data_IF_296306364819
#
_entry.id   IF_296306364819
#
_cell.length_a   1.000
_cell.length_b   1.000
_cell.length_c   1.000
_cell.angle_alpha   90.00
_cell.angle_beta   90.00
_cell.angle_gamma   90.00
#
_symmetry.space_group_name_H-M   'P 1'
#
loop_
_entity.id
_entity.type
_entity.pdbx_description
1 polymer ?
#
# COMPACT_ATOMS: atom_id res chain seq x y z
N UNK A 1 -19.89 11.36 -34.63
CA UNK A 1 -18.94 11.67 -34.99
C UNK A 1 -17.93 12.48 -34.11
N UNK A 2 -17.10 11.45 -33.40
CA UNK A 2 -15.99 11.85 -32.36
C UNK A 2 -14.75 12.61 -33.60
N UNK A 3 -14.52 14.05 -32.49
CA UNK A 3 -13.66 14.29 -33.19
C UNK A 3 -12.31 13.82 -32.79
N UNK A 4 -11.35 14.30 -33.64
CA UNK A 4 -9.67 13.61 -33.27
C UNK A 4 -9.18 13.88 -32.08
N UNK A 5 -9.29 14.62 -31.64
CA UNK A 5 -9.16 15.20 -30.59
C UNK A 5 -9.45 14.39 -29.16
N UNK A 6 -10.95 13.78 -29.14
CA UNK A 6 -11.04 12.93 -28.47
C UNK A 6 -10.67 11.55 -28.48
N UNK A 7 -10.69 11.15 -29.50
CA UNK A 7 -9.87 10.13 -30.18
C UNK A 7 -7.97 9.44 -29.56
N UNK A 8 -7.36 10.87 -29.65
CA UNK A 8 -6.15 11.36 -29.06
C UNK A 8 -6.33 10.97 -28.00
N UNK A 9 -7.24 11.73 -26.67
CA UNK A 9 -7.18 11.65 -25.10
C UNK A 9 -8.12 10.21 -25.22
N UNK A 10 -8.58 9.27 -25.74
CA UNK A 10 -8.97 7.90 -25.26
C UNK A 10 -7.66 7.21 -25.42
N UNK A 11 -6.73 7.15 -26.65
CA UNK A 11 -5.74 6.74 -26.34
C UNK A 11 -4.47 6.60 -25.66
N UNK A 12 -4.68 8.23 -25.26
CA UNK A 12 -3.21 8.34 -24.60
C UNK A 12 -4.08 8.14 -22.76
N UNK A 13 -5.25 8.13 -23.15
CA UNK A 13 -5.73 7.79 -21.20
C UNK A 13 -5.42 5.85 -21.30
N UNK A 14 -5.79 5.02 -22.18
CA UNK A 14 -6.04 3.78 -22.21
C UNK A 14 -4.91 3.28 -22.60
N UNK A 15 -3.98 3.61 -23.67
CA UNK A 15 -2.63 2.76 -24.14
C UNK A 15 -1.37 3.23 -23.49
N UNK A 16 -1.24 4.74 -22.95
CA UNK A 16 0.12 5.31 -22.35
C UNK A 16 0.12 4.55 -20.94
N UNK A 17 -0.77 4.24 -20.26
CA UNK A 17 -0.52 3.44 -18.73
C UNK A 17 -0.01 2.19 -19.30
N UNK A 18 -0.44 1.66 -19.98
CA UNK A 18 0.09 0.15 -20.31
C UNK A 18 1.49 0.45 -20.97
N UNK A 19 2.05 1.06 -21.95
CA UNK A 19 3.26 1.59 -22.24
C UNK A 19 4.07 1.77 -21.13
N UNK A 20 3.92 2.68 -20.67
CA UNK A 20 4.39 3.21 -19.42
C UNK A 20 4.73 1.82 -18.31
N UNK A 21 3.58 1.14 -18.12
CA UNK A 21 3.78 -0.20 -17.32
C UNK A 21 5.20 -1.75 -17.90
N UNK A 22 4.97 -2.08 -19.23
CA UNK A 22 5.75 -2.56 -20.21
C UNK A 22 7.74 -1.69 -20.69
N UNK A 23 7.46 -0.28 -20.62
CA UNK A 23 8.51 0.27 -21.39
C UNK A 23 9.53 1.06 -20.28
N UNK A 24 8.87 1.39 -19.50
CA UNK A 24 9.74 1.77 -17.92
C UNK A 24 10.27 0.30 -17.40
N UNK A 25 11.23 0.26 -16.82
CA UNK A 25 11.66 -0.87 -15.95
C UNK A 25 11.36 -0.38 -14.29
N UNK A 26 11.63 0.55 -14.12
CA UNK A 26 11.32 1.09 -12.84
C UNK A 26 9.87 1.03 -12.62
N UNK A 27 9.16 1.33 -13.26
CA UNK A 27 7.27 1.03 -13.10
C UNK A 27 6.89 -0.32 -13.22
N UNK A 28 7.35 -1.48 -14.10
CA UNK A 28 7.11 -2.30 -14.04
C UNK A 28 7.53 -3.52 -12.85
N UNK A 29 9.00 -2.87 -12.51
CA UNK A 29 9.22 -3.56 -11.00
C UNK A 29 8.61 -3.38 -9.57
N UNK A 30 8.05 -2.08 -9.40
CA UNK A 30 7.12 -1.61 -8.54
C UNK A 30 5.86 -1.88 -8.27
N UNK A 31 5.34 -2.26 -9.99
CA UNK A 31 3.99 -3.37 -10.25
C UNK A 31 3.94 -4.96 -9.84
N UNK A 32 5.59 -5.37 -10.11
CA UNK A 32 5.88 -6.55 -9.80
C UNK A 32 5.82 -6.67 -8.43
N UNK A 33 6.05 -5.83 -7.37
CA UNK A 33 6.40 -5.58 -6.01
C UNK A 33 5.19 -5.54 -5.58
N UNK A 34 4.33 -4.68 -5.67
CA UNK A 34 2.37 -4.39 -5.65
C UNK A 34 1.71 -5.94 -6.00
N UNK A 35 2.36 -6.83 -6.78
CA UNK A 35 1.44 -7.71 -7.10
C UNK A 35 2.07 -8.51 -5.83
N UNK A 36 2.97 -9.08 -5.59
CA UNK A 36 3.73 -9.75 -4.32
C UNK A 36 2.83 -9.13 -3.26
N UNK A 37 2.98 -7.77 -2.71
CA UNK A 37 2.33 -8.05 -1.59
C UNK A 37 0.75 -8.39 -1.77
N UNK A 38 0.29 -7.81 -2.58
CA UNK A 38 -1.23 -8.41 -3.09
C UNK A 38 -1.34 -9.93 -2.50
N UNK A 39 -0.70 -10.39 -3.28
CA UNK A 39 -0.66 -12.12 -3.55
C UNK A 39 -0.68 -12.45 -1.99
N UNK A 40 0.34 -12.20 -1.11
CA UNK A 40 0.70 -12.27 0.25
C UNK A 40 -0.73 -12.03 0.99
N UNK A 41 -1.30 -10.24 1.64
CA UNK A 41 -2.37 -10.07 1.59
C UNK A 41 -3.51 -10.90 1.42
N UNK A 42 -3.70 -11.64 0.54
CA UNK A 42 -5.28 -12.57 -0.11
C UNK A 42 -4.98 -13.69 0.41
N UNK A 43 -3.98 -14.38 0.86
CA UNK A 43 -3.97 -16.02 1.30
C UNK A 43 -3.83 -14.92 3.14
N UNK A 44 -3.01 -14.18 3.77
CA UNK A 44 -3.32 -13.72 4.94
C UNK A 44 -4.47 -13.85 5.14
N UNK A 45 -5.71 -13.14 4.23
CA UNK A 45 -7.11 -13.09 5.19
C UNK A 45 -7.62 -14.41 4.85
N UNK A 46 -7.00 -15.86 4.19
CA UNK A 46 -7.21 -17.13 4.39
C UNK A 46 -6.56 -17.46 5.67
N UNK A 47 -5.64 -17.10 6.11
CA UNK A 47 -5.24 -17.56 7.24
C UNK A 47 -5.65 -16.91 8.70
N UNK A 48 -6.10 -15.51 8.46
CA UNK A 48 -6.52 -14.92 9.56
C UNK A 48 -7.91 -15.55 10.41
N UNK A 49 -8.60 -15.98 9.66
CA UNK A 49 -9.95 -16.99 10.55
C UNK A 49 -9.24 -18.36 10.63
N UNK A 50 -8.37 -18.76 10.42
CA UNK A 50 -7.95 -20.08 11.11
C UNK A 50 -7.13 -19.91 12.07
N UNK A 51 -6.31 -18.87 12.28
CA UNK A 51 -5.71 -18.69 13.37
C UNK A 51 -6.63 -18.01 14.65
N UNK A 52 -7.47 -17.24 14.53
CA UNK A 52 -8.76 -16.60 15.51
C UNK A 52 -9.54 -18.36 15.46
N UNK A 53 -9.86 -18.58 15.01
CA UNK A 53 -11.35 -19.21 15.34
C UNK A 53 -10.76 -20.93 15.15
N UNK A 54 -10.10 -21.66 14.96
CA UNK A 54 -9.32 -22.90 14.64
C UNK A 54 -8.66 -22.76 16.58
N UNK A 55 -7.08 -21.90 16.38
CA UNK A 55 -6.47 -21.88 17.65
C UNK A 55 -7.17 -21.47 18.69
N UNK A 56 -7.36 -20.38 18.30
CA UNK A 56 -8.04 -19.28 19.85
C UNK A 56 -9.39 -19.54 20.06
N UNK A 57 -10.08 -20.16 19.26
CA UNK A 57 -11.66 -20.93 19.53
C UNK A 57 -12.70 -19.49 19.51
N UNK A 58 -12.36 -18.56 18.90
CA UNK A 58 -13.40 -17.17 18.43
C UNK A 58 -14.95 -17.74 17.43
N UNK A 59 -15.36 -17.05 18.05
CA UNK A 59 -16.32 -16.98 17.53
C UNK A 59 -16.46 -16.09 16.31
N UNK A 60 -17.50 -16.13 15.03
CA UNK A 60 -17.82 -15.65 13.82
C UNK A 60 -17.75 -14.36 14.23
N UNK A 61 -18.47 -13.53 14.94
CA UNK A 61 -18.03 -12.28 15.03
C UNK A 61 -17.22 -11.74 15.94
N UNK A 62 -16.23 -12.66 16.97
CA UNK A 62 -15.04 -11.94 17.67
C UNK A 62 -14.10 -12.15 16.13
N UNK A 63 -14.10 -13.08 15.11
CA UNK A 63 -13.25 -12.89 14.26
C UNK A 63 -13.55 -11.27 13.47
N UNK A 64 -14.82 -11.39 13.35
CA UNK A 64 -15.09 -10.04 12.38
C UNK A 64 -14.70 -8.76 13.28
N UNK A 65 -14.92 -9.03 14.71
CA UNK A 65 -14.19 -7.69 15.25
C UNK A 65 -12.65 -7.82 15.19
N UNK A 66 -11.95 -9.29 15.52
CA UNK A 66 -10.38 -8.99 14.94
C UNK A 66 -10.08 -7.94 13.77
N UNK A 67 -10.80 -8.56 12.77
CA UNK A 67 -10.56 -7.67 11.27
C UNK A 67 -10.88 -5.78 11.68
N UNK A 68 -11.26 -5.75 12.88
CA UNK A 68 -11.42 -4.43 13.06
C UNK A 68 -10.29 -3.50 12.82
N UNK A 69 -9.41 -4.45 13.25
CA UNK A 69 -7.91 -4.09 13.50
C UNK A 69 -7.26 -3.15 12.32
N UNK A 70 -7.58 -3.35 11.53
CA UNK A 70 -7.02 -3.03 10.32
C UNK A 70 -7.86 -1.61 10.06
N UNK A 71 -8.79 -0.98 9.83
CA UNK A 71 -9.71 0.01 10.06
C UNK A 71 -9.07 0.89 11.13
N UNK A 72 -9.07 0.37 12.09
CA UNK A 72 -8.46 1.38 13.71
C UNK A 72 -6.75 1.69 13.33
N UNK A 73 -6.04 0.88 12.91
CA UNK A 73 -4.73 0.97 12.44
C UNK A 73 -4.61 2.41 11.61
N UNK A 74 -5.72 2.13 10.00
CA UNK A 74 -5.07 2.83 9.19
C UNK A 74 -5.84 4.23 9.51
N UNK A 75 -6.66 3.88 10.36
CA UNK A 75 -7.39 5.67 10.60
C UNK A 75 -6.52 6.03 11.70
N UNK A 76 -5.85 5.41 12.41
CA UNK A 76 -5.40 6.29 14.31
C UNK A 76 -4.08 6.64 14.05
N UNK A 77 -3.01 5.54 13.09
CA UNK A 77 -1.67 5.57 12.56
C UNK A 77 -1.16 5.85 11.61
N UNK A 78 -1.91 5.15 10.76
CA UNK A 78 -0.93 5.13 9.02
C UNK A 78 -1.44 7.10 8.65
N UNK A 79 -2.50 7.08 8.80
CA UNK A 79 -3.41 8.65 8.35
C UNK A 79 -2.55 9.62 9.06
N UNK A 80 -2.34 9.60 10.41
CA UNK A 80 -2.08 10.74 10.99
C UNK A 80 -0.40 11.16 10.66
N UNK A 81 0.45 9.55 10.63
CA UNK A 81 1.91 9.62 10.28
C UNK A 81 1.99 10.08 9.32
N UNK A 82 1.34 9.40 8.02
CA UNK A 82 1.24 9.63 6.28
C UNK A 82 1.17 10.95 6.29
N UNK A 83 -0.19 11.69 7.00
CA UNK A 83 -0.41 13.02 6.53
C UNK A 83 1.07 14.17 7.22
N UNK A 84 1.35 13.94 8.61
CA UNK A 84 2.70 14.38 9.37
C UNK A 84 3.88 14.62 8.52
N UNK A 85 3.91 13.43 7.65
CA UNK A 85 5.43 13.57 6.82
C UNK A 85 4.94 13.71 5.83
N UNK A 86 3.72 14.16 5.06
CA UNK A 86 3.71 15.13 3.82
C UNK A 86 4.02 16.63 4.05
N UNK A 87 3.20 16.57 5.35
CA UNK A 87 3.45 18.02 5.67
C UNK A 87 4.97 18.82 5.69
N UNK A 88 5.47 17.77 6.89
CA UNK A 88 6.79 18.34 7.59
C UNK A 88 7.69 18.33 6.26
N UNK A 89 8.01 16.64 5.96
CA UNK A 89 8.96 16.64 5.22
C UNK A 89 8.91 16.80 3.67
N UNK A 90 7.64 15.99 3.10
CA UNK A 90 7.33 16.42 1.41
C UNK A 90 7.06 18.22 1.35
N UNK A 91 6.44 18.67 2.05
CA UNK A 91 6.34 19.83 1.65
C UNK A 91 7.73 20.71 1.67
N UNK A 92 8.61 20.53 2.21
CA UNK A 92 10.43 21.02 1.51
C UNK A 92 11.11 21.07 0.59
N UNK A 93 10.66 19.66 -0.35
CA UNK A 93 10.74 19.46 -1.33
C UNK A 93 9.82 19.52 -2.89
N UNK A 94 9.20 20.87 -2.44
CA UNK A 94 8.93 20.96 -3.53
C UNK A 94 9.51 22.98 -4.02
N UNK A 95 9.88 22.15 -5.22
CA UNK A 95 10.46 23.51 -5.77
C UNK A 95 9.22 24.73 -6.21
N UNK A 96 10.17 25.77 -6.98
CA UNK A 96 9.25 27.18 -6.71
C UNK A 96 8.15 27.03 -8.20
N UNK A 97 8.11 25.88 -8.74
CA UNK A 97 7.18 25.41 -9.83
C UNK A 97 6.14 24.74 -9.35
N UNK A 98 6.09 24.50 -8.10
CA UNK A 98 5.22 23.39 -7.23
C UNK A 98 5.52 21.43 -8.01
N UNK A 99 6.95 21.85 -8.19
CA UNK A 99 6.79 20.18 -8.36
C UNK A 99 7.66 19.29 -7.63
N UNK A 100 7.17 18.32 -7.54
CA UNK A 100 8.61 17.70 -6.39
C UNK A 100 8.51 16.41 -7.16
N UNK A 101 10.21 15.64 -7.09
CA UNK A 101 10.70 14.45 -7.71
C UNK A 101 10.01 13.41 -7.40
N UNK A 102 9.25 12.46 -8.19
CA UNK A 102 8.66 11.48 -7.80
C UNK A 102 9.33 10.19 -7.03
N UNK A 103 10.69 10.49 -6.77
CA UNK A 103 11.56 9.80 -5.90
C UNK A 103 11.37 9.95 -4.74
N UNK A 104 11.17 11.40 -3.93
CA UNK A 104 10.46 11.69 -2.87
C UNK A 104 9.48 11.08 -2.20
N UNK A 105 8.39 10.92 -2.75
CA UNK A 105 7.55 9.86 -2.51
C UNK A 105 7.74 8.48 -2.39
N UNK A 106 8.71 7.86 -2.62
CA UNK A 106 9.56 6.61 -2.07
C UNK A 106 9.72 6.18 -0.58
N UNK A 107 10.18 7.09 0.51
CA UNK A 107 10.76 7.00 1.67
C UNK A 107 9.86 6.00 2.65
N UNK A 108 8.43 6.28 2.39
CA UNK A 108 7.34 5.54 3.54
C UNK A 108 7.45 4.16 2.77
N UNK A 109 7.19 3.79 1.61
CA UNK A 109 7.43 2.24 0.81
C UNK A 109 8.72 1.78 1.45
N UNK A 110 9.72 2.37 1.90
CA UNK A 110 10.78 1.23 2.51
C UNK A 110 10.55 1.38 4.15
N UNK A 111 9.98 1.96 4.74
CA UNK A 111 9.81 1.99 6.34
C UNK A 111 8.34 0.65 6.23
N UNK A 112 7.79 1.18 5.25
CA UNK A 112 6.50 -0.07 4.96
C UNK A 112 7.02 -1.51 4.62
N UNK A 113 8.17 -1.50 3.77
CA UNK A 113 9.09 -3.04 3.49
C UNK A 113 9.28 -3.69 4.89
N UNK A 114 9.90 -3.02 5.66
CA UNK A 114 10.52 -3.85 6.64
C UNK A 114 8.99 -4.53 7.74
N UNK A 115 8.33 -3.01 7.71
CA UNK A 115 7.09 -3.72 8.48
C UNK A 115 6.12 -4.61 8.49
N UNK A 116 6.13 -5.04 6.63
CA UNK A 116 5.55 -5.68 6.38
C UNK A 116 6.37 -7.55 6.70
N UNK A 117 7.57 -7.55 6.95
CA UNK A 117 7.70 -8.85 7.31
C UNK A 117 7.69 -9.11 8.49
N UNK A 118 8.29 -7.86 9.44
CA UNK A 118 8.03 -7.90 10.90
C UNK A 118 6.61 -8.29 11.31
N UNK A 119 5.86 -7.97 10.69
CA UNK A 119 3.77 -8.19 10.90
C UNK A 119 3.89 -9.53 10.72
N UNK A 120 3.75 -10.15 9.78
CA UNK A 120 3.62 -11.63 9.06
C UNK A 120 4.80 -12.60 10.01
N UNK A 121 5.66 -11.99 10.55
CA UNK A 121 6.49 -13.21 11.49
C UNK A 121 5.58 -12.86 12.49
N UNK A 122 5.38 -12.23 13.23
CA UNK A 122 5.05 -11.65 14.46
C UNK A 122 3.48 -12.57 14.54
N UNK A 123 2.89 -12.29 12.77
CA UNK A 123 1.55 -13.35 12.83
C UNK A 123 1.28 -14.22 12.89
N UNK A 124 2.28 -14.74 11.97
CA UNK A 124 2.43 -16.33 12.24
C UNK A 124 3.15 -17.31 13.64
N UNK A 125 4.39 -16.30 14.05
CA UNK A 125 4.67 -17.24 15.32
C UNK A 125 3.98 -16.56 16.16
N UNK A 126 2.95 -15.65 16.45
CA UNK A 126 2.19 -15.48 17.84
C UNK A 126 0.52 -16.28 17.39
N UNK A 127 0.11 -16.45 16.05
CA UNK A 127 -0.87 -17.36 15.69
C UNK A 127 -0.61 -18.84 16.17
N UNK A 128 0.60 -19.42 16.37
CA UNK A 128 0.70 -21.13 16.17
C UNK A 128 0.51 -21.22 17.70
N UNK A 129 0.42 -20.71 18.60
CA UNK A 129 0.52 -20.90 20.05
C UNK A 129 -0.65 -20.34 20.63
N UNK A 130 -1.73 -21.41 20.71
CA UNK A 130 -2.79 -20.91 21.87
C UNK A 130 -2.16 -20.58 23.55
N UNK A 131 -1.03 -20.95 23.66
CA UNK A 131 -0.36 -20.02 24.97
C UNK A 131 -0.45 -18.34 24.80
N UNK A 132 0.10 -17.99 23.70
CA UNK A 132 0.20 -16.88 23.58
C UNK A 132 -1.37 -16.08 23.48
N UNK A 133 -1.55 -14.87 24.36
CA UNK A 133 -2.54 -13.36 24.21
C UNK A 133 -3.01 -13.22 23.02
N UNK A 134 -4.23 -13.32 22.02
CA UNK A 134 -4.78 -13.53 21.38
C UNK A 134 -4.58 -11.70 20.84
N UNK A 135 -4.47 -10.97 21.88
CA UNK A 135 -3.92 -9.89 21.44
C UNK A 135 -2.52 -9.40 20.71
N UNK A 136 -2.26 -10.00 20.40
CA UNK A 136 -0.35 -9.99 19.72
C UNK A 136 -0.71 -10.27 18.39
N UNK A 137 -1.30 -11.19 17.91
CA UNK A 137 -1.88 -11.67 16.34
C UNK A 137 -2.68 -10.24 16.15
N UNK A 138 -3.53 -9.48 17.00
CA UNK A 138 -4.05 -8.68 16.43
C UNK A 138 -3.61 -7.66 16.27
N UNK A 139 -2.27 -7.22 16.88
CA UNK A 139 -1.58 -6.21 17.07
C UNK A 139 -0.48 -6.34 15.70
N UNK A 140 0.16 -7.77 15.65
CA UNK A 140 0.73 -8.00 13.99
C UNK A 140 -0.14 -7.65 12.96
N UNK A 141 -1.46 -8.00 12.78
CA UNK A 141 -2.26 -7.50 12.03
C UNK A 141 -2.56 -5.94 11.72
N UNK A 142 -2.55 -5.12 12.91
CA UNK A 142 -2.21 -3.74 12.59
C UNK A 142 -1.58 -3.41 12.00
N UNK A 143 -0.01 -3.58 12.34
CA UNK A 143 1.16 -3.52 12.08
C UNK A 143 0.92 -3.60 10.21
N UNK A 144 0.61 -4.88 10.21
CA UNK A 144 0.59 -5.38 8.54
C UNK A 144 -0.44 -4.44 7.57
N UNK A 145 -1.14 -3.87 8.45
CA UNK A 145 -2.35 -2.67 7.86
C UNK A 145 -1.30 -1.39 7.43
N UNK A 146 -0.42 -1.03 8.55
CA UNK A 146 0.29 0.01 8.26
C UNK A 146 0.93 0.11 7.43
N UNK A 147 2.04 -1.16 7.45
CA UNK A 147 3.15 -1.21 6.40
C UNK A 147 2.24 -1.27 4.97
N UNK A 148 1.21 -2.28 4.83
CA UNK A 148 0.69 -2.09 3.08
C UNK A 148 0.08 -0.58 3.09
N UNK A 149 -0.58 -0.37 4.11
CA UNK A 149 -0.78 1.50 3.44
C UNK A 149 0.25 2.12 2.89
N UNK A 150 1.24 2.14 4.00
CA UNK A 150 2.31 2.88 3.71
C UNK A 150 2.85 2.92 2.00
N UNK A 151 3.32 1.64 1.96
CA UNK A 151 3.47 0.85 0.38
C UNK A 151 2.84 1.52 -0.69
N UNK A 152 1.59 1.14 -0.50
CA UNK A 152 0.34 1.45 -1.70
C UNK A 152 0.50 3.21 -1.58
N UNK A 153 0.20 3.73 -0.60
CA UNK A 153 -0.10 5.42 -0.57
C UNK A 153 1.35 5.67 -1.43
N UNK A 154 2.32 5.61 -1.04
CA UNK A 154 3.74 5.88 -1.74
C UNK A 154 4.11 5.66 -3.64
N UNK A 155 3.89 4.29 -3.50
CA UNK A 155 3.57 4.08 -5.16
C UNK A 155 2.73 4.37 -5.76
N UNK A 156 1.31 4.54 -5.31
CA UNK A 156 0.21 5.18 -5.78
C UNK A 156 0.76 7.16 -6.12
N UNK A 157 1.01 7.56 -5.28
CA UNK A 157 1.64 8.84 -4.98
C UNK A 157 2.67 8.82 -6.35
N UNK A 158 3.85 7.99 -6.62
CA UNK A 158 4.94 7.74 -7.58
C UNK A 158 4.36 7.58 -8.75
N UNK A 159 3.46 6.99 -9.00
CA UNK A 159 2.76 6.72 -10.58
C UNK A 159 2.20 7.90 -11.32
N UNK A 160 1.60 8.47 -9.81
CA UNK A 160 0.72 9.81 -10.59
C UNK A 160 1.82 11.30 -10.86
N UNK A 161 2.54 11.35 -9.98
CA UNK A 161 3.88 12.08 -9.99
C UNK A 161 4.87 11.71 -11.90
N UNK A 162 5.06 10.69 -11.77
CA UNK A 162 5.43 10.09 -13.08
C UNK A 162 4.81 10.06 -14.55
N UNK A 163 3.12 10.01 -14.67
CA UNK A 163 2.40 10.31 -15.50
C UNK A 163 2.39 11.85 -15.53
N UNK A 164 2.02 12.81 -14.50
CA UNK A 164 2.09 14.37 -14.40
C UNK A 164 3.94 14.44 -14.84
N UNK A 165 5.14 13.81 -15.01
CA UNK A 165 5.99 14.38 -16.00
C UNK A 165 5.75 13.98 -17.43
N UNK A 166 5.36 12.85 -17.81
CA UNK A 166 5.18 12.39 -18.81
C UNK A 166 4.72 13.53 -19.90
N UNK A 167 3.03 13.70 -19.28
CA UNK A 167 2.23 14.70 -20.18
C UNK A 167 2.66 16.10 -20.44
N UNK A 168 3.99 16.30 -19.47
CA UNK A 168 4.59 17.77 -19.97
C UNK A 168 5.49 17.40 -20.79
N UNK A 169 6.57 16.70 -21.06
CA UNK A 169 7.32 16.39 -22.26
C UNK A 169 6.74 16.12 -23.64
N UNK A 170 5.50 16.21 -23.75
CA UNK A 170 5.06 15.83 -25.33
C UNK A 170 3.93 17.25 -25.56
N UNK A 171 4.10 18.46 -24.59
CA UNK A 171 3.42 20.01 -25.21
C UNK A 171 4.28 21.00 -25.05
#
# INVERSE_FOLDING_TARGET
>A
MFTSAEQDVLFEALVRPFQLCFFEPVVFLMNLYISLIYGILYIWFEAFPIVFSEIHGFNSGETGLALLSIPVSTCCITIPLYFYWKLKYQAKYFDENWNITPEYQLPPACVGAFALPISMFGFGWAGNFESIHWIVPIIASMLFAFGGCMIFNSIFGKRIRMASKYARHDT
#
